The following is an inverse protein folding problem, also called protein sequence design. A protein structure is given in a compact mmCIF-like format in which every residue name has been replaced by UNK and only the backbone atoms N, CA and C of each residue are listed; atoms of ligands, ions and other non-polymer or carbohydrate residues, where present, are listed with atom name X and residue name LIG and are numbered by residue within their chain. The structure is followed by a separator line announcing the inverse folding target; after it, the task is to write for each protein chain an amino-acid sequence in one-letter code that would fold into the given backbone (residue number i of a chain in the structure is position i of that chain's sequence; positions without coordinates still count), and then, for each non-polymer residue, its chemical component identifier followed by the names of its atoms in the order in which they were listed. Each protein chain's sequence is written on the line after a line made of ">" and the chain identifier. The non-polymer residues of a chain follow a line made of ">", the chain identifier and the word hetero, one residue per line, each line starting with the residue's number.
data_IF_311341664588
#
_entry.id   IF_311341664588
#
_cell.length_a   1.000
_cell.length_b   1.000
_cell.length_c   1.000
_cell.angle_alpha   90.00
_cell.angle_beta   90.00
_cell.angle_gamma   90.00
#
_symmetry.space_group_name_H-M   'P 1'
#
loop_
_entity.id
_entity.type
_entity.pdbx_description
1 polymer ?
#
# COMPACT_ATOMS: atom_id res chain seq x y z
N UNK A 1 2.39 15.29 -5.71
CA UNK A 1 1.31 14.33 -5.31
C UNK A 1 0.39 15.20 -4.62
N UNK A 2 -0.45 15.80 -5.32
CA UNK A 2 -1.55 17.02 -5.20
C UNK A 2 -2.81 16.07 -5.60
N UNK A 3 -3.11 15.14 -4.30
CA UNK A 3 -4.59 14.28 -4.68
C UNK A 3 -5.39 14.27 -2.82
N UNK A 4 -5.87 15.20 -2.98
CA UNK A 4 -7.00 15.62 -2.57
C UNK A 4 -6.66 15.84 -1.20
N UNK A 5 -6.08 16.66 0.23
CA UNK A 5 -6.25 17.40 1.10
C UNK A 5 -6.47 18.65 1.44
N UNK A 6 -6.12 19.43 0.07
CA UNK A 6 -6.72 21.06 0.12
C UNK A 6 -7.69 21.73 -0.70
N UNK A 7 -8.70 20.71 -0.75
CA UNK A 7 -9.93 21.39 -2.25
C UNK A 7 -10.39 21.86 -1.68
N UNK A 8 -9.85 23.49 -1.29
CA UNK A 8 -11.36 24.45 -1.16
C UNK A 8 -12.14 24.09 -2.70
N UNK A 9 -13.67 24.59 -2.64
CA UNK A 9 -14.72 24.89 -3.67
C UNK A 9 -13.85 25.45 -4.78
N UNK A 10 -13.22 26.15 -5.20
CA UNK A 10 -12.38 26.77 -6.24
C UNK A 10 -10.92 26.84 -6.11
N UNK A 11 -10.59 25.39 -6.11
CA UNK A 11 -8.95 24.87 -7.00
C UNK A 11 -9.19 24.89 -8.54
N UNK A 12 -8.35 26.02 -8.82
CA UNK A 12 -8.49 26.25 -10.49
C UNK A 12 -6.58 25.60 -10.42
N UNK A 13 -6.49 24.46 -11.25
CA UNK A 13 -4.84 24.17 -11.44
C UNK A 13 -4.72 25.02 -12.76
N UNK A 14 -3.48 26.23 -12.25
CA UNK A 14 -3.19 26.90 -13.86
C UNK A 14 -4.36 27.63 -14.43
N UNK A 15 -5.29 28.01 -13.77
CA UNK A 15 -6.69 28.86 -14.56
C UNK A 15 -7.53 27.50 -15.29
N UNK A 16 -7.58 26.44 -15.19
CA UNK A 16 -8.31 25.42 -15.38
C UNK A 16 -9.34 24.75 -14.23
N UNK A 17 -10.56 24.84 -14.35
CA UNK A 17 -11.49 24.21 -13.37
C UNK A 17 -11.39 22.56 -13.39
N UNK A 18 -10.56 22.20 -11.99
CA UNK A 18 -10.91 20.92 -11.48
C UNK A 18 -12.16 20.08 -11.71
N UNK A 19 -12.26 19.15 -12.73
CA UNK A 19 -13.46 18.64 -12.56
C UNK A 19 -13.27 17.17 -11.42
N UNK A 20 -14.48 17.65 -10.64
CA UNK A 20 -14.84 17.07 -9.08
C UNK A 20 -15.58 15.58 -9.39
N UNK A 21 -14.37 14.19 -9.85
CA UNK A 21 -15.47 12.77 -9.98
C UNK A 21 -15.36 11.78 -8.33
N UNK A 22 -16.49 11.72 -8.29
CA UNK A 22 -16.64 10.63 -7.22
C UNK A 22 -15.13 9.56 -7.13
N UNK A 23 -14.62 9.17 -8.18
CA UNK A 23 -13.43 8.18 -8.37
C UNK A 23 -12.68 8.37 -9.37
N UNK A 24 -11.40 8.34 -8.92
CA UNK A 24 -10.31 8.56 -10.05
C UNK A 24 -9.70 7.48 -9.83
N UNK A 25 -9.57 6.44 -10.83
CA UNK A 25 -8.21 5.79 -11.27
C UNK A 25 -6.49 6.39 -11.58
N UNK A 26 -5.59 6.25 -10.55
CA UNK A 26 -4.52 6.81 -11.15
C UNK A 26 -3.37 5.53 -10.98
N UNK A 27 -2.83 4.97 -11.81
CA UNK A 27 -1.75 4.11 -11.99
C UNK A 27 -1.97 2.63 -11.63
N UNK A 28 -3.65 2.78 -11.33
CA UNK A 28 -4.66 1.62 -11.44
C UNK A 28 -4.70 1.27 -10.11
N UNK A 29 -4.40 1.99 -9.25
CA UNK A 29 -5.04 2.49 -7.89
C UNK A 29 -6.18 3.14 -8.18
N UNK A 30 -7.41 2.83 -7.41
CA UNK A 30 -8.62 3.52 -7.33
C UNK A 30 -8.49 4.56 -5.88
N UNK A 31 -8.84 5.45 -6.12
CA UNK A 31 -8.74 6.39 -5.48
C UNK A 31 -10.34 7.20 -5.56
N UNK A 32 -11.64 7.44 -4.11
CA UNK A 32 -12.48 7.88 -4.00
C UNK A 32 -12.73 8.76 -3.02
N UNK A 33 -13.90 9.66 -3.46
CA UNK A 33 -13.70 10.80 -2.54
C UNK A 33 -14.13 10.79 -1.13
N UNK A 34 -14.05 9.30 -0.51
CA UNK A 34 -14.47 8.94 0.73
C UNK A 34 -12.87 8.92 1.28
N UNK A 35 -11.75 8.85 0.63
CA UNK A 35 -10.35 8.63 0.97
C UNK A 35 -10.19 7.10 1.34
N UNK A 36 -11.24 6.47 1.36
CA UNK A 36 -11.04 4.79 2.16
C UNK A 36 -10.63 3.92 0.39
N UNK A 37 -9.76 2.86 1.01
CA UNK A 37 -9.58 2.37 0.15
C UNK A 37 -10.38 0.60 -0.48
N UNK A 38 -11.47 0.73 -0.06
CA UNK A 38 -12.87 -0.11 -0.28
C UNK A 38 -12.55 -0.73 -1.56
N UNK A 39 -12.83 0.50 -3.01
CA UNK A 39 -12.99 0.39 -4.31
C UNK A 39 -11.78 -0.31 -5.01
N UNK A 40 -10.24 0.60 -4.37
CA UNK A 40 -9.19 -0.24 -4.79
C UNK A 40 -9.19 -1.44 -3.83
N UNK A 41 -9.49 -2.36 -2.95
CA UNK A 41 -9.23 -3.52 -2.02
C UNK A 41 -10.20 -4.15 -2.64
N UNK A 42 -11.56 -4.22 -2.98
CA UNK A 42 -12.34 -4.84 -3.96
C UNK A 42 -12.03 -4.96 -5.49
N UNK A 43 -10.98 -4.22 -6.09
CA UNK A 43 -10.68 -4.36 -7.33
C UNK A 43 -9.36 -5.51 -7.31
N UNK A 44 -8.80 -4.73 -6.58
CA UNK A 44 -7.60 -6.35 -5.86
C UNK A 44 -8.02 -7.48 -5.67
N UNK A 45 -9.16 -7.59 -4.98
CA UNK A 45 -9.58 -8.83 -4.61
C UNK A 45 -9.91 -9.62 -5.70
N UNK A 46 -10.72 -8.91 -6.54
CA UNK A 46 -11.46 -9.58 -7.74
C UNK A 46 -10.54 -9.69 -8.59
N UNK A 47 -9.20 -8.96 -9.22
CA UNK A 47 -8.40 -9.68 -9.89
C UNK A 47 -7.27 -10.30 -9.39
N UNK A 48 -7.07 -10.47 -8.43
CA UNK A 48 -6.56 -11.59 -7.53
C UNK A 48 -7.10 -12.94 -7.55
N UNK A 49 -8.60 -12.90 -7.02
CA UNK A 49 -8.89 -14.34 -7.38
C UNK A 49 -8.65 -14.75 -8.50
N UNK A 50 -9.21 -13.98 -9.82
CA UNK A 50 -8.37 -14.45 -10.83
C UNK A 50 -7.58 -15.12 -11.49
N UNK A 51 -6.69 -14.74 -10.63
CA UNK A 51 -4.88 -14.97 -10.99
C UNK A 51 -4.28 -16.31 -9.85
N UNK A 52 -5.40 -16.31 -8.90
CA UNK A 52 -5.37 -17.34 -7.99
C UNK A 52 -5.99 -18.54 -8.60
N UNK A 53 -7.18 -18.27 -9.38
CA UNK A 53 -7.54 -20.02 -9.78
C UNK A 53 -6.73 -19.91 -11.34
N UNK A 54 -5.55 -19.36 -11.83
CA UNK A 54 -4.62 -19.61 -12.76
C UNK A 54 -3.46 -20.77 -11.95
N UNK A 55 -3.03 -20.09 -10.86
CA UNK A 55 -2.43 -20.70 -10.00
C UNK A 55 -2.87 -22.43 -9.33
N UNK A 56 -3.93 -22.19 -9.04
CA UNK A 56 -4.57 -23.57 -8.51
C UNK A 56 -4.57 -24.52 -9.95
N UNK A 57 -5.07 -23.74 -11.34
CA UNK A 57 -5.22 -25.03 -12.21
C UNK A 57 -3.67 -25.55 -12.78
N UNK A 58 -2.54 -24.46 -12.31
CA UNK A 58 -1.38 -24.88 -12.63
C UNK A 58 -1.00 -26.07 -11.57
N UNK A 59 -0.98 -25.79 -10.40
CA UNK A 59 -0.78 -26.72 -9.38
C UNK A 59 -1.44 -28.01 -10.17
N UNK A 60 -3.32 -28.52 -10.32
CA UNK A 60 -3.69 -29.00 -10.48
C UNK A 60 -3.14 -30.06 -12.25
N UNK A 61 -2.39 -29.50 -12.89
CA UNK A 61 -1.83 -30.03 -13.92
C UNK A 61 -0.02 -30.76 -13.61
N UNK A 62 0.57 -30.61 -11.99
CA UNK A 62 1.64 -31.07 -11.67
C UNK A 62 2.69 -29.98 -11.81
N UNK A 63 2.61 -28.82 -12.39
CA UNK A 63 3.51 -27.93 -12.56
C UNK A 63 4.47 -28.15 -11.04
N UNK A 64 5.64 -28.09 -11.68
CA UNK A 64 6.34 -28.02 -10.47
C UNK A 64 6.94 -26.27 -9.34
N UNK A 65 7.01 -27.11 -8.24
CA UNK A 65 6.71 -26.19 -7.08
C UNK A 65 7.56 -24.35 -7.10
N UNK A 66 8.88 -24.52 -7.66
CA UNK A 66 9.54 -23.71 -8.20
C UNK A 66 8.84 -22.90 -9.22
N UNK A 67 8.46 -23.06 -9.98
CA UNK A 67 7.49 -22.63 -11.26
C UNK A 67 6.08 -21.90 -10.58
N UNK A 68 5.91 -22.81 -9.66
CA UNK A 68 4.16 -22.11 -9.01
C UNK A 68 4.72 -21.02 -8.47
N UNK A 69 6.14 -21.17 -7.78
CA UNK A 69 6.18 -20.26 -6.65
C UNK A 69 6.47 -18.68 -7.66
N UNK A 70 7.11 -18.98 -8.76
CA UNK A 70 7.91 -17.92 -9.79
C UNK A 70 6.39 -17.28 -10.22
N UNK A 71 5.30 -18.24 -10.80
CA UNK A 71 4.34 -17.56 -11.33
C UNK A 71 3.17 -16.50 -10.19
N UNK A 72 3.67 -17.17 -8.57
CA UNK A 72 2.83 -16.55 -7.57
C UNK A 72 3.44 -14.87 -7.45
N UNK A 73 4.83 -15.18 -7.52
CA UNK A 73 5.53 -13.72 -6.99
C UNK A 73 5.14 -13.07 -8.35
N UNK A 74 5.34 -13.53 -9.60
CA UNK A 74 5.11 -12.44 -10.91
C UNK A 74 3.36 -12.42 -11.42
N UNK A 75 2.73 -13.10 -10.65
CA UNK A 75 1.24 -12.56 -11.23
C UNK A 75 0.04 -12.77 -10.12
N UNK A 76 0.54 -13.21 -9.00
CA UNK A 76 -0.44 -13.21 -8.18
C UNK A 76 -0.46 -12.18 -6.75
N UNK A 77 1.12 -12.36 -6.60
CA UNK A 77 2.03 -11.15 -5.37
C UNK A 77 2.08 -9.79 -6.32
N UNK A 78 2.13 -9.86 -7.31
CA UNK A 78 2.26 -8.63 -8.19
C UNK A 78 1.16 -7.78 -8.03
N UNK A 79 0.11 -8.64 -8.69
CA UNK A 79 -1.92 -7.86 -7.87
C UNK A 79 -1.75 -7.32 -6.97
N UNK A 80 -1.77 -8.57 -5.59
CA UNK A 80 -2.35 -8.41 -4.17
C UNK A 80 -1.63 -7.39 -3.33
N UNK A 81 -0.41 -7.52 -4.07
CA UNK A 81 0.66 -6.31 -3.06
C UNK A 81 0.99 -4.89 -3.77
N UNK A 82 0.26 -4.47 -4.98
CA UNK A 82 0.55 -3.44 -6.04
C UNK A 82 -0.11 -2.36 -5.05
N UNK A 83 1.13 -1.38 -4.90
CA UNK A 83 1.13 -0.15 -4.20
C UNK A 83 0.73 -0.63 -2.92
N UNK A 84 1.14 -1.24 -2.33
CA UNK A 84 0.71 -1.56 -1.18
C UNK A 84 1.14 -0.71 0.18
N UNK A 85 2.15 0.24 -0.14
CA UNK A 85 2.62 1.14 0.66
C UNK A 85 1.42 2.26 1.24
N UNK A 86 0.38 2.33 -0.28
CA UNK A 86 -0.16 3.53 -0.08
C UNK A 86 -1.54 2.84 0.33
N UNK A 87 -2.01 2.01 0.53
CA UNK A 87 -3.44 1.70 0.96
C UNK A 87 -3.14 0.71 2.26
N UNK A 88 -2.62 -0.31 2.53
CA UNK A 88 -2.47 -1.24 3.25
C UNK A 88 -3.40 -0.44 4.84
N UNK A 89 -2.10 0.48 4.94
CA UNK A 89 -2.87 0.95 6.42
C UNK A 89 -3.48 1.52 6.75
N UNK A 90 -4.21 2.49 5.53
CA UNK A 90 -5.58 3.18 5.56
C UNK A 90 -7.20 2.17 5.15
N UNK A 91 -6.63 0.78 5.04
CA UNK A 91 -7.72 -0.63 4.22
C UNK A 91 -8.10 -0.84 6.00
N UNK A 92 -9.59 -1.11 5.68
CA UNK A 92 -9.94 -1.75 6.84
C UNK A 92 -9.55 -2.89 7.40
N UNK A 93 -10.01 -3.64 8.30
CA UNK A 93 -9.08 -4.89 9.22
C UNK A 93 -10.06 -6.05 8.34
N UNK A 94 -11.13 -5.91 7.87
CA UNK A 94 -12.25 -6.81 7.18
C UNK A 94 -11.39 -6.54 5.51
N UNK A 95 -11.19 -5.61 4.91
CA UNK A 95 -10.15 -5.64 3.63
C UNK A 95 -9.14 -6.48 3.45
N UNK A 96 -8.05 -6.34 4.88
CA UNK A 96 -7.11 -6.87 4.93
C UNK A 96 -7.17 -8.30 4.89
N UNK A 97 -8.51 -8.93 6.02
CA UNK A 97 -8.75 -10.42 6.21
C UNK A 97 -8.62 -10.84 4.94
N UNK A 98 -9.40 -10.46 4.12
CA UNK A 98 -10.41 -10.68 2.99
C UNK A 98 -9.55 -10.89 1.68
N UNK A 99 -8.61 -9.99 2.01
CA UNK A 99 -6.78 -9.94 0.87
C UNK A 99 -6.33 -11.22 1.37
N UNK A 100 -5.60 -11.15 2.52
CA UNK A 100 -5.42 -12.00 3.51
C UNK A 100 -5.89 -13.96 3.15
N UNK A 101 -6.94 -14.05 3.08
CA UNK A 101 -7.22 -14.77 2.50
C UNK A 101 -7.28 -15.56 1.32
N UNK A 102 -6.94 -14.54 0.16
CA UNK A 102 -6.39 -15.11 -1.12
C UNK A 102 -4.91 -15.24 -0.37
N UNK A 103 -4.37 -14.71 0.12
CA UNK A 103 -2.95 -15.04 0.61
C UNK A 103 -2.49 -16.37 0.58
N UNK A 104 -2.98 -16.74 1.97
CA UNK A 104 -3.30 -18.22 3.03
C UNK A 104 -3.64 -19.13 1.40
N UNK A 105 -4.86 -19.00 0.38
CA UNK A 105 -5.18 -19.85 -0.34
C UNK A 105 -4.15 -19.87 -1.04
N UNK A 106 -3.21 -19.04 -1.64
CA UNK A 106 -1.83 -19.31 -2.66
C UNK A 106 -0.74 -19.93 -2.01
N UNK A 107 -0.85 -20.06 -0.60
CA UNK A 107 0.47 -20.77 0.56
C UNK A 107 0.12 -22.09 0.34
N UNK A 108 -1.69 -22.62 0.54
CA UNK A 108 -2.42 -23.71 0.45
C UNK A 108 -1.39 -24.32 -0.92
N UNK A 109 -1.56 -23.68 -1.89
CA UNK A 109 -1.69 -23.99 -3.24
C UNK A 109 -0.17 -24.48 -3.59
N UNK A 110 0.79 -23.28 -2.96
CA UNK A 110 2.30 -23.91 -2.74
C UNK A 110 2.63 -24.67 -2.04
N UNK A 111 2.26 -25.45 -0.85
CA UNK A 111 2.39 -26.08 0.75
C UNK A 111 3.50 -24.66 1.30
N UNK A 112 3.27 -23.77 1.17
CA UNK A 112 4.18 -23.02 2.06
C UNK A 112 3.39 -21.78 3.04
N UNK A 113 3.71 -20.84 4.02
CA UNK A 113 3.25 -19.99 4.84
C UNK A 113 3.91 -18.92 3.40
N UNK A 114 3.09 -17.79 3.54
CA UNK A 114 3.16 -16.44 2.89
C UNK A 114 2.87 -15.47 4.03
N UNK A 115 3.63 -13.77 3.55
CA UNK A 115 3.14 -13.12 4.39
C UNK A 115 1.88 -12.53 3.89
N UNK A 116 1.80 -11.92 5.03
CA UNK A 116 0.30 -10.79 5.10
C UNK A 116 0.96 -9.70 4.22
N UNK A 117 -0.55 -9.22 4.06
CA UNK A 117 -0.54 -7.67 3.41
C UNK A 117 -0.16 -6.73 4.48
N UNK A 118 0.25 -6.85 6.16
CA UNK A 118 0.30 -6.48 7.16
C UNK A 118 1.89 -6.42 7.20
N UNK A 119 2.81 -7.61 6.79
CA UNK A 119 3.97 -8.27 6.98
C UNK A 119 4.70 -7.56 6.04
N UNK A 120 4.10 -7.53 4.72
CA UNK A 120 4.88 -6.92 3.13
C UNK A 120 4.58 -5.53 3.54
N UNK A 121 3.44 -4.78 3.78
CA UNK A 121 3.18 -3.27 3.91
C UNK A 121 4.18 -3.08 4.68
N UNK A 122 4.37 -3.36 6.02
CA UNK A 122 5.36 -2.84 6.88
C UNK A 122 6.55 -2.51 6.00
N UNK A 123 7.13 -3.97 6.07
CA UNK A 123 8.67 -4.03 5.22
C UNK A 123 8.64 -2.78 4.03
N UNK A 124 7.63 -2.68 3.04
CA UNK A 124 8.05 -2.12 1.99
C UNK A 124 7.53 -0.36 2.42
N UNK A 125 7.04 -0.63 2.73
CA UNK A 125 7.15 1.04 4.15
C UNK A 125 8.56 1.99 4.49
N UNK A 126 8.60 1.07 5.32
CA UNK A 126 10.20 0.95 5.83
C UNK A 126 11.52 1.33 4.94
N UNK A 127 11.41 0.50 4.03
CA UNK A 127 12.01 0.20 2.96
C UNK A 127 11.55 1.88 1.87
N UNK A 128 10.44 2.07 1.46
CA UNK A 128 10.14 3.24 0.53
C UNK A 128 10.44 4.36 2.13
N UNK A 129 10.52 5.15 3.38
CA UNK A 129 10.75 5.72 3.68
C UNK A 129 12.49 6.24 4.08
N UNK A 130 12.99 4.66 4.57
CA UNK A 130 14.51 4.95 4.03
C UNK A 130 15.10 5.32 3.07
N UNK A 131 14.81 5.36 1.81
CA UNK A 131 14.74 5.33 0.73
C UNK A 131 14.58 6.83 0.18
N UNK A 132 13.29 7.73 0.81
CA UNK A 132 13.40 8.77 0.59
C UNK A 132 14.46 9.43 1.70
N UNK A 133 14.63 9.11 2.58
CA UNK A 133 15.49 9.90 3.71
C UNK A 133 17.15 9.78 2.85
N UNK A 134 16.98 8.21 2.18
CA UNK A 134 18.76 8.96 1.54
C UNK A 134 18.70 9.41 0.01
N UNK A 135 17.65 9.92 -0.43
CA UNK A 135 17.63 10.53 -1.74
C UNK A 135 16.99 12.17 -1.63
N UNK A 136 18.03 12.88 -1.72
CA UNK A 136 17.91 14.58 -1.58
C UNK A 136 16.77 14.95 -2.65
N UNK A 137 16.95 14.85 -4.22
CA UNK A 137 16.27 14.58 -4.85
C UNK A 137 14.78 14.69 -4.49
N UNK A 138 14.14 13.52 -3.71
CA UNK A 138 12.89 13.19 -3.54
C UNK A 138 12.15 13.99 -3.08
N UNK A 139 10.32 14.31 -3.74
CA UNK A 139 9.88 15.53 -3.37
C UNK A 139 9.39 15.75 -1.84
N UNK A 140 9.60 14.95 -1.17
CA UNK A 140 9.51 13.98 0.12
C UNK A 140 10.06 14.39 1.12
N UNK A 141 11.54 14.49 0.51
CA UNK A 141 12.90 14.05 0.92
C UNK A 141 12.97 15.65 2.65
N UNK A 142 12.50 16.69 2.00
CA UNK A 142 12.74 17.76 3.03
C UNK A 142 11.78 17.61 4.14
N UNK A 143 10.05 17.17 3.69
CA UNK A 143 9.09 16.91 4.40
C UNK A 143 9.57 15.55 5.68
N UNK A 144 10.17 14.64 5.04
CA UNK A 144 10.68 13.64 6.45
C UNK A 144 11.87 13.92 6.86
N UNK A 145 12.93 14.74 6.52
CA UNK A 145 14.11 15.33 7.39
C UNK A 145 13.56 16.19 8.45
N UNK A 146 12.26 17.42 7.87
CA UNK A 146 11.90 18.37 9.20
C UNK A 146 11.25 17.11 10.19
N UNK A 147 10.91 16.15 10.12
CA UNK A 147 10.77 15.15 11.37
C UNK A 147 12.00 14.41 12.00
N UNK A 148 13.31 14.63 11.54
CA UNK A 148 14.15 14.49 11.95
C UNK A 148 15.03 15.04 13.88
N UNK A 149 14.37 14.23 14.80
CA UNK A 149 15.28 14.89 15.86
C UNK A 149 16.57 14.76 16.22
N UNK A 150 16.78 16.02 16.73
CA UNK A 150 18.39 16.77 16.95
C UNK A 150 18.93 15.75 18.65
N UNK A 151 18.03 14.88 19.06
CA UNK A 151 18.47 14.27 20.12
C UNK A 151 18.77 12.56 20.44
N UNK A 152 18.05 12.01 18.77
CA UNK A 152 17.97 10.64 18.80
C UNK A 152 17.66 10.62 17.13
N UNK A 153 18.32 8.78 17.02
CA UNK A 153 18.09 8.56 15.88
C UNK A 153 16.34 8.26 15.27
N UNK A 154 15.22 8.34 16.11
CA UNK A 154 14.01 8.60 16.12
C UNK A 154 13.42 9.65 15.54
N UNK A 155 12.17 9.53 14.41
CA UNK A 155 11.60 10.77 13.51
C UNK A 155 10.36 11.00 14.70
N UNK A 156 10.18 12.29 14.93
CA UNK A 156 9.20 13.35 15.59
C UNK A 156 7.69 12.99 14.99
N UNK A 157 6.46 12.66 15.90
CA UNK A 157 5.32 11.80 15.39
C UNK A 157 4.59 13.23 14.77
N UNK A 158 3.85 13.03 13.44
CA UNK A 158 3.52 14.41 13.27
C UNK A 158 2.27 14.10 13.75
N UNK A 159 1.47 15.55 13.97
CA UNK A 159 0.35 15.85 14.51
C UNK A 159 -0.87 15.20 13.82
N UNK A 160 -1.61 14.50 14.49
CA UNK A 160 -2.49 13.87 12.71
C UNK A 160 -4.06 13.95 14.53
N UNK A 161 -4.65 14.99 13.48
CA UNK A 161 -6.09 15.68 13.71
C UNK A 161 -7.20 14.79 13.12
N UNK A 162 -6.76 14.16 11.97
CA UNK A 162 -7.92 13.13 11.29
C UNK A 162 -7.29 11.65 11.30
N UNK A 163 -8.15 10.68 11.59
CA UNK A 163 -7.95 9.05 12.04
C UNK A 163 -7.31 8.84 10.49
N UNK A 164 -7.96 9.70 9.06
CA UNK A 164 -7.53 9.26 7.71
C UNK A 164 -6.45 9.74 7.75
N UNK A 165 -5.49 10.42 7.84
CA UNK A 165 -4.28 11.11 7.92
C UNK A 165 -3.57 10.45 8.96
N UNK A 166 -3.65 10.10 10.16
CA UNK A 166 -3.07 9.10 11.05
C UNK A 166 -2.51 8.01 10.61
N UNK A 167 -3.72 7.15 9.62
CA UNK A 167 -3.39 6.04 9.14
C UNK A 167 -2.43 6.15 7.53
N UNK A 168 -2.41 7.03 6.97
CA UNK A 168 -1.70 7.83 5.59
C UNK A 168 -0.44 7.01 5.70
N UNK A 169 0.46 7.18 4.66
CA UNK A 169 2.28 6.49 4.57
C UNK A 169 2.85 7.52 5.56
N UNK A 170 2.81 8.77 5.90
CA UNK A 170 4.16 9.59 6.43
C UNK A 170 3.58 9.24 7.60
N UNK A 171 2.94 9.60 8.88
CA UNK A 171 2.79 9.27 10.03
C UNK A 171 2.61 7.63 10.45
N UNK A 172 2.23 6.84 9.72
CA UNK A 172 2.67 5.28 10.08
C UNK A 172 3.85 4.12 10.04
N UNK A 173 4.40 4.95 9.01
CA UNK A 173 5.31 5.14 8.34
C UNK A 173 6.66 5.44 9.81
N UNK A 174 6.93 6.91 9.79
CA UNK A 174 7.17 6.96 11.34
C UNK A 174 7.28 5.99 12.22
N UNK A 175 6.07 5.87 12.64
CA UNK A 175 5.40 4.92 13.71
C UNK A 175 6.54 3.57 13.49
N UNK A 176 6.08 2.99 12.35
CA UNK A 176 6.94 1.62 12.28
C UNK A 176 8.59 2.13 12.41
N UNK A 177 9.06 2.62 12.24
CA UNK A 177 10.66 3.07 11.92
C UNK A 177 10.84 3.36 13.30
N UNK A 178 10.40 4.43 14.49
CA UNK A 178 10.41 4.80 15.26
C UNK A 178 10.34 3.28 16.83
N UNK A 179 9.91 2.27 16.01
CA UNK A 179 9.79 0.93 16.66
C UNK A 179 10.89 0.02 16.61
N UNK A 180 11.47 -0.25 14.95
CA UNK A 180 12.46 -0.71 14.69
C UNK A 180 13.75 0.20 14.77
N UNK A 181 13.89 1.32 15.40
CA UNK A 181 14.89 1.36 15.81
C UNK A 181 14.98 2.17 17.45
N UNK A 182 14.49 1.58 18.53
CA UNK A 182 14.53 1.11 19.74
C UNK A 182 15.31 0.64 19.96
#
# INVERSE_FOLDING_TARGET
>A
MYICCLITPDASLAGLDIEIVEEYKYLGVHLNNKLDWTHNTDALYKKGQSRLHLLRRLRSFGVCRSLLRTFYDSVVASVIFYAVVCWSCGSSERDRKRLNKLVRRAGSALDCSLDSIEEVGERRMLAKLTSIMDTPSHPLHETVGALSSSFSSRLLHPRCKRERYRRSFIPTAVRLFNMHNT
#
